data_IF_658493835930
#
_entry.id   IF_658493835930
#
_cell.length_a   1.000
_cell.length_b   1.000
_cell.length_c   1.000
_cell.angle_alpha   90.00
_cell.angle_beta   90.00
_cell.angle_gamma   90.00
#
_symmetry.space_group_name_H-M   'P 1'
#
loop_
_entity.id
_entity.type
_entity.pdbx_description
1 polymer ?
#
# COMPACT_ATOMS: atom_id res chain seq x y z
N UNK A 1 -16.57 13.78 3.82
CA UNK A 1 -17.22 11.94 3.14
C UNK A 1 -16.01 11.24 2.75
N UNK A 2 -15.42 11.72 1.80
CA UNK A 2 -13.67 11.57 1.60
C UNK A 2 -13.02 10.78 2.42
N UNK A 3 -12.81 11.48 3.45
CA UNK A 3 -11.61 11.29 5.04
C UNK A 3 -12.03 9.38 5.26
N UNK A 4 -13.53 9.48 5.23
CA UNK A 4 -14.51 8.07 6.13
C UNK A 4 -13.91 7.00 5.06
N UNK A 5 -13.62 7.35 3.55
CA UNK A 5 -13.64 6.39 2.38
C UNK A 5 -11.21 5.43 2.91
N UNK A 6 -11.01 6.81 2.99
CA UNK A 6 -9.72 6.77 3.10
C UNK A 6 -9.15 6.15 4.93
N UNK A 7 -9.88 6.11 5.67
CA UNK A 7 -9.58 5.82 6.80
C UNK A 7 -8.98 4.39 6.86
N UNK A 8 -9.78 3.35 6.63
CA UNK A 8 -9.10 2.07 6.40
C UNK A 8 -8.20 1.86 5.51
N UNK A 9 -7.91 3.15 4.75
CA UNK A 9 -6.43 2.54 3.51
C UNK A 9 -5.13 3.00 4.70
N UNK A 10 -5.50 4.57 5.54
CA UNK A 10 -4.71 4.93 6.03
C UNK A 10 -3.72 4.34 7.33
N UNK A 11 -5.27 3.30 8.05
CA UNK A 11 -4.75 2.77 9.11
C UNK A 11 -4.53 1.23 8.77
N UNK A 12 -4.49 0.76 7.62
CA UNK A 12 -3.64 -0.39 7.10
C UNK A 12 -2.13 -0.27 6.70
N UNK A 13 -1.73 0.98 6.82
CA UNK A 13 -0.17 1.78 5.92
C UNK A 13 0.03 1.92 7.59
N UNK A 14 0.34 0.41 8.34
CA UNK A 14 1.43 0.90 9.43
C UNK A 14 3.02 1.16 9.22
N UNK A 15 4.00 1.19 10.12
CA UNK A 15 5.78 1.16 10.05
C UNK A 15 5.68 -0.06 9.66
N UNK A 16 5.13 -1.39 10.04
CA UNK A 16 5.50 -2.56 9.13
C UNK A 16 5.24 -2.66 7.86
N UNK A 17 4.09 -2.29 7.98
CA UNK A 17 3.30 -2.53 6.27
C UNK A 17 4.64 -1.77 5.32
N UNK A 18 4.70 -0.52 6.09
CA UNK A 18 5.16 0.17 4.86
C UNK A 18 6.96 0.00 5.14
N UNK A 19 7.04 -0.20 6.08
CA UNK A 19 8.63 -0.87 5.50
C UNK A 19 8.64 -1.83 5.22
N UNK A 20 8.05 -3.21 4.90
CA UNK A 20 7.78 -4.02 3.84
C UNK A 20 7.47 -3.60 2.14
N UNK A 21 6.78 -2.76 2.39
CA UNK A 21 6.42 -2.30 0.82
C UNK A 21 7.41 -1.36 0.67
N UNK A 22 8.00 -1.02 1.13
CA UNK A 22 9.46 0.14 0.82
C UNK A 22 10.83 -0.81 0.94
N UNK A 23 11.05 -1.76 1.15
CA UNK A 23 11.58 -2.97 1.28
C UNK A 23 11.83 -3.74 -0.52
N UNK A 24 10.10 -3.73 -1.09
CA UNK A 24 10.35 -4.35 -2.18
C UNK A 24 10.57 -3.21 -3.36
N UNK A 25 10.85 -2.05 -2.92
CA UNK A 25 11.11 -1.04 -3.91
C UNK A 25 12.88 -0.60 -4.52
N UNK A 26 12.99 -0.72 -2.91
CA UNK A 26 14.62 -0.05 -2.30
C UNK A 26 15.37 -1.03 -2.59
N UNK A 27 15.21 -2.67 -2.04
CA UNK A 27 15.94 -3.14 -2.19
C UNK A 27 15.76 -4.09 -2.73
N UNK A 28 14.51 -5.09 -3.23
CA UNK A 28 13.91 -5.87 -4.40
C UNK A 28 13.39 -5.27 -6.03
N UNK A 29 14.17 -3.64 -6.44
CA UNK A 29 13.78 -3.04 -7.42
C UNK A 29 12.64 -3.17 -8.12
N UNK A 30 11.21 -3.56 -7.03
CA UNK A 30 10.52 -3.03 -7.96
C UNK A 30 9.85 -1.62 -8.09
N UNK A 31 8.87 -2.21 -9.27
CA UNK A 31 7.99 -0.84 -9.97
C UNK A 31 7.16 -0.39 -8.10
N UNK A 32 7.43 0.67 -7.80
CA UNK A 32 6.82 1.14 -6.85
C UNK A 32 5.41 1.74 -6.81
N UNK A 33 4.61 2.40 -8.50
CA UNK A 33 3.28 2.11 -8.50
C UNK A 33 2.72 0.89 -8.36
N UNK A 34 3.28 -0.46 -8.92
CA UNK A 34 2.91 -1.44 -9.10
C UNK A 34 2.79 -2.19 -7.67
N UNK A 35 3.67 -2.14 -6.95
CA UNK A 35 3.75 -2.53 -5.64
C UNK A 35 2.69 -2.02 -4.74
N UNK A 36 2.10 -0.78 -4.81
CA UNK A 36 1.26 0.11 -4.62
C UNK A 36 -0.19 -0.29 -5.13
N UNK A 37 -0.50 0.00 -6.20
CA UNK A 37 -1.40 -1.09 -6.62
C UNK A 37 -2.06 -2.12 -6.47
N UNK A 38 -0.71 -3.19 -6.26
CA UNK A 38 -0.84 -4.53 -6.14
C UNK A 38 -1.27 -4.62 -4.42
N UNK A 39 -0.69 -3.94 -3.42
CA UNK A 39 -1.16 -3.39 -2.39
C UNK A 39 -2.73 -3.45 -1.98
N UNK A 40 -3.04 -2.12 -2.84
CA UNK A 40 -4.16 -1.70 -2.99
C UNK A 40 -5.42 -3.17 -3.44
N UNK A 41 -5.06 -3.59 -4.49
CA UNK A 41 -5.96 -4.72 -4.91
C UNK A 41 -5.55 -5.98 -4.42
N UNK A 42 -4.72 -6.17 -3.33
CA UNK A 42 -5.37 -7.50 -1.98
C UNK A 42 -5.83 -7.22 -1.23
N UNK A 43 -6.00 -5.83 -0.72
CA UNK A 43 -7.07 -5.45 0.03
C UNK A 43 -8.66 -5.26 -0.35
N UNK A 44 -8.59 -5.57 -1.53
CA UNK A 44 -10.48 -5.35 -2.44
C UNK A 44 -9.96 -3.98 -2.54
N UNK A 45 -9.21 -2.84 -2.52
CA UNK A 45 -9.53 -1.58 -2.49
C UNK A 45 -9.57 -0.61 -3.86
N UNK A 46 -8.41 -1.45 -5.12
CA UNK A 46 -8.58 -1.56 -5.97
C UNK A 46 -8.73 -2.60 -7.27
N UNK A 47 -9.06 -2.04 -8.40
CA UNK A 47 -9.57 -3.19 -9.66
C UNK A 47 -8.21 -3.27 -10.45
#
# INVERSE_FOLDING_TARGET
QMAQWLQPVFASLDAKTLQQLNASIAVEGLDAKKVAADYLKQKGWAK
#
